data_IF_765908294355
#
_entry.id   IF_765908294355
#
_cell.length_a   1.000
_cell.length_b   1.000
_cell.length_c   1.000
_cell.angle_alpha   90.00
_cell.angle_beta   90.00
_cell.angle_gamma   90.00
#
_symmetry.space_group_name_H-M   'P 1'
#
loop_
_entity.id
_entity.type
_entity.pdbx_description
1 polymer ?
#
# COMPACT_ATOMS: atom_id res chain seq x y z
N UNK A 1 -10.29 25.73 -13.85
CA UNK A 1 -9.53 27.12 -14.12
C UNK A 1 -8.39 27.24 -12.89
N UNK A 2 -8.33 26.98 -11.89
CA UNK A 2 -7.79 27.26 -10.52
C UNK A 2 -6.36 25.83 -10.60
N UNK A 3 -7.38 24.49 -10.77
CA UNK A 3 -6.32 23.31 -11.13
C UNK A 3 -5.37 23.13 -12.44
N UNK A 4 -5.71 24.28 -13.55
CA UNK A 4 -4.25 24.42 -14.06
C UNK A 4 -3.49 25.22 -13.81
N UNK A 5 -3.84 26.23 -12.85
CA UNK A 5 -2.36 26.84 -12.45
C UNK A 5 -1.69 25.98 -11.20
N UNK A 6 -2.37 25.11 -10.60
CA UNK A 6 -1.76 24.21 -9.37
C UNK A 6 -1.04 23.14 -10.04
N UNK A 7 -1.01 23.04 -11.48
CA UNK A 7 -0.27 22.02 -12.16
C UNK A 7 -0.57 20.62 -12.07
N UNK A 8 -2.03 20.67 -11.64
CA UNK A 8 -3.20 19.12 -11.43
C UNK A 8 -3.48 18.74 -12.36
N UNK A 9 -3.60 19.84 -13.66
CA UNK A 9 -3.68 18.84 -14.98
C UNK A 9 -3.56 18.35 -15.99
N UNK A 10 -3.40 16.74 -16.43
CA UNK A 10 -2.49 15.80 -17.00
C UNK A 10 -2.43 17.00 -18.27
N UNK A 11 -1.25 16.54 -19.14
CA UNK A 11 -0.77 17.31 -20.31
C UNK A 11 -1.68 17.57 -21.04
N UNK A 12 -2.72 16.35 -21.67
CA UNK A 12 -3.13 16.20 -22.67
C UNK A 12 -4.34 17.43 -22.19
N UNK A 13 -5.23 17.59 -20.95
CA UNK A 13 -6.12 18.85 -20.74
C UNK A 13 -5.55 19.78 -21.09
N UNK A 14 -4.23 20.29 -20.13
CA UNK A 14 -3.46 21.37 -20.20
C UNK A 14 -3.74 21.99 -21.69
N UNK A 15 -2.81 21.44 -22.99
CA UNK A 15 -2.84 21.91 -24.02
C UNK A 15 -4.28 22.36 -24.92
N UNK A 16 -5.03 20.90 -24.50
CA UNK A 16 -6.64 21.80 -24.97
C UNK A 16 -7.02 23.14 -24.36
N UNK A 17 -6.91 23.45 -22.81
CA UNK A 17 -6.90 24.59 -22.03
C UNK A 17 -6.49 26.07 -22.82
N UNK A 18 -5.39 25.54 -22.64
CA UNK A 18 -4.11 26.55 -23.44
C UNK A 18 -4.42 27.10 -25.11
N UNK A 19 -4.76 26.10 -25.81
CA UNK A 19 -5.56 26.53 -27.25
C UNK A 19 -7.00 27.10 -27.06
N UNK A 20 -7.36 27.13 -26.24
CA UNK A 20 -8.37 27.61 -26.16
C UNK A 20 -8.57 29.21 -25.11
N UNK A 21 -7.80 28.96 -24.43
CA UNK A 21 -7.39 30.49 -23.89
C UNK A 21 -6.24 31.43 -24.90
N UNK A 22 -5.84 30.75 -25.76
CA UNK A 22 -5.05 31.40 -26.77
C UNK A 22 -5.91 32.12 -27.72
N UNK A 23 -7.29 31.57 -28.12
CA UNK A 23 -8.34 32.38 -28.62
C UNK A 23 -9.77 33.20 -28.09
N UNK A 24 -9.63 32.58 -26.74
CA UNK A 24 -10.73 33.28 -25.94
C UNK A 24 -10.34 34.47 -25.10
N UNK A 25 -10.78 35.68 -25.43
CA UNK A 25 -10.11 36.89 -24.65
C UNK A 25 -10.69 37.19 -23.49
N UNK A 26 -12.11 36.62 -23.07
CA UNK A 26 -12.50 36.43 -21.51
C UNK A 26 -11.60 35.74 -20.84
N UNK A 27 -11.37 34.51 -21.51
CA UNK A 27 -10.43 33.53 -20.36
C UNK A 27 -9.17 33.90 -20.35
N UNK A 28 -8.63 34.48 -21.14
CA UNK A 28 -7.22 35.38 -20.69
C UNK A 28 -7.48 36.37 -19.85
N UNK A 29 -8.32 36.87 -19.62
CA UNK A 29 -8.68 38.10 -18.88
C UNK A 29 -8.57 37.29 -17.50
N UNK A 30 -9.75 36.69 -17.15
CA UNK A 30 -9.56 35.66 -16.10
C UNK A 30 -8.33 34.91 -15.45
N UNK A 31 -7.85 34.35 -16.46
CA UNK A 31 -6.43 33.82 -15.78
C UNK A 31 -5.36 34.94 -15.69
N UNK A 32 -5.47 36.04 -16.43
CA UNK A 32 -4.37 37.25 -15.85
C UNK A 32 -4.92 37.84 -14.42
N UNK A 33 -6.47 37.74 -14.05
CA UNK A 33 -7.17 37.47 -12.73
C UNK A 33 -6.67 37.01 -11.77
N UNK A 34 -6.56 35.88 -11.76
CA UNK A 34 -6.21 34.55 -11.29
C UNK A 34 -5.33 34.76 -10.53
N UNK A 35 -4.00 34.47 -11.40
CA UNK A 35 -2.67 34.96 -11.27
C UNK A 35 -1.86 35.99 -10.99
N UNK A 36 -2.90 36.96 -10.80
CA UNK A 36 -2.41 38.15 -10.24
C UNK A 36 -2.74 37.94 -8.69
N UNK A 37 -4.22 37.41 -8.45
CA UNK A 37 -4.61 37.44 -7.08
C UNK A 37 -3.12 36.41 -6.36
N UNK A 38 -3.20 35.38 -7.18
CA UNK A 38 -2.39 34.26 -6.64
C UNK A 38 -0.60 34.83 -6.67
N UNK A 39 -0.38 35.72 -7.33
CA UNK A 39 0.92 36.62 -6.60
C UNK A 39 0.75 37.51 -5.76
N UNK A 40 -0.50 38.32 -5.47
CA UNK A 40 -0.73 38.82 -4.39
C UNK A 40 -0.70 38.03 -2.95
N UNK A 41 -1.17 37.01 -2.86
CA UNK A 41 -1.52 36.18 -1.73
C UNK A 41 0.00 35.42 -1.80
N UNK A 42 0.57 35.45 -2.85
CA UNK A 42 2.22 35.07 -2.46
C UNK A 42 3.25 36.07 -1.66
N UNK A 43 2.68 36.85 -2.24
CA UNK A 43 3.66 38.11 -1.85
C UNK A 43 3.08 38.60 -0.46
N UNK A 44 2.00 38.19 0.29
CA UNK A 44 1.76 38.47 1.24
C UNK A 44 2.97 37.51 2.75
N UNK A 45 3.42 38.33 3.48
CA UNK A 45 4.15 37.78 4.63
C UNK A 45 3.68 36.88 5.15
N UNK A 46 4.07 35.20 4.41
CA UNK A 46 3.21 34.21 5.08
C UNK A 46 4.78 33.32 5.57
N UNK A 47 5.60 34.04 6.12
CA UNK A 47 6.51 33.73 6.74
C UNK A 47 6.18 33.75 8.33
N UNK A 48 5.44 32.67 8.85
CA UNK A 48 5.34 32.04 10.13
C UNK A 48 6.42 31.27 10.26
N UNK A 49 7.51 31.89 11.43
CA UNK A 49 8.53 31.36 12.14
C UNK A 49 8.34 29.63 12.32
N UNK A 50 8.59 28.60 11.96
CA UNK A 50 8.39 27.39 11.84
C UNK A 50 8.85 27.22 13.24
N UNK A 51 8.45 27.34 14.60
CA UNK A 51 9.58 26.83 15.58
C UNK A 51 9.72 25.42 15.39
N UNK A 52 11.02 25.61 15.64
CA UNK A 52 12.64 24.63 15.57
C UNK A 52 12.09 23.25 16.23
N UNK A 53 11.23 22.99 17.32
CA UNK A 53 10.64 21.53 17.44
C UNK A 53 10.09 21.05 16.78
N UNK A 54 9.27 21.68 15.62
CA UNK A 54 8.59 21.04 14.44
C UNK A 54 8.93 21.06 13.54
N UNK A 55 10.21 21.63 13.38
CA UNK A 55 10.89 21.07 12.06
C UNK A 55 11.92 20.07 12.85
N UNK A 56 12.44 19.75 13.49
CA UNK A 56 13.17 18.79 14.18
C UNK A 56 12.42 17.15 14.40
N UNK A 57 11.36 17.73 14.87
CA UNK A 57 10.10 16.25 14.92
C UNK A 57 10.13 16.14 13.45
N UNK A 58 9.76 17.11 12.14
CA UNK A 58 9.77 16.65 11.24
C UNK A 58 10.94 15.88 10.00
N UNK A 59 12.25 16.50 10.35
CA UNK A 59 13.59 15.93 9.76
C UNK A 59 13.84 14.79 10.99
N UNK A 60 13.12 14.36 12.20
CA UNK A 60 13.25 13.04 12.59
C UNK A 60 12.48 11.89 11.44
N UNK A 61 11.25 12.35 11.78
CA UNK A 61 9.95 11.73 10.68
C UNK A 61 10.25 11.33 9.81
N UNK A 62 11.13 12.00 8.76
CA UNK A 62 11.57 11.77 7.43
C UNK A 62 12.68 10.82 7.61
N UNK A 63 13.79 11.31 8.80
CA UNK A 63 14.68 10.17 8.77
C UNK A 63 14.25 8.77 9.37
N UNK A 64 13.15 8.17 9.91
CA UNK A 64 12.76 7.59 10.28
C UNK A 64 12.26 6.35 9.11
N UNK A 65 11.40 7.46 8.24
CA UNK A 65 11.20 7.15 7.02
C UNK A 65 11.55 5.99 6.09
N UNK A 66 12.77 6.88 5.44
CA UNK A 66 13.86 6.52 5.21
C UNK A 66 14.66 5.22 5.46
N UNK A 67 14.92 5.82 7.03
CA UNK A 67 15.65 3.94 7.53
C UNK A 67 14.86 2.94 7.02
N UNK A 68 13.11 2.99 7.47
CA UNK A 68 12.67 2.17 7.16
C UNK A 68 12.29 1.56 5.99
N UNK A 69 12.76 2.64 4.88
CA UNK A 69 12.92 2.02 3.27
C UNK A 69 14.31 1.59 2.98
N UNK A 70 15.21 1.68 3.25
CA UNK A 70 16.51 1.37 3.41
C UNK A 70 16.47 0.06 3.97
N UNK A 71 15.85 -0.62 5.13
CA UNK A 71 15.66 -1.51 5.60
C UNK A 71 14.37 -2.82 4.37
N UNK A 72 13.68 -2.04 3.96
CA UNK A 72 12.93 -2.67 3.03
C UNK A 72 13.75 -2.98 1.54
N UNK A 73 14.57 -2.09 0.98
CA UNK A 73 15.18 -2.51 -0.18
C UNK A 73 16.08 -3.87 0.12
N UNK A 74 16.99 -3.46 1.91
CA UNK A 74 17.99 -4.33 2.01
C UNK A 74 16.88 -6.16 2.00
N UNK A 75 16.03 -5.84 2.67
CA UNK A 75 15.64 -7.45 2.94
C UNK A 75 14.68 -7.49 1.72
N UNK A 76 14.45 -6.99 1.05
CA UNK A 76 14.12 -7.19 -0.74
C UNK A 76 15.42 -7.60 -1.76
N UNK A 77 16.50 -6.96 -1.28
CA UNK A 77 17.83 -7.49 -1.97
C UNK A 77 17.82 -8.73 -1.57
N UNK A 78 18.66 -9.21 0.01
CA UNK A 78 18.82 -10.39 0.45
C UNK A 78 17.65 -11.66 -0.11
N UNK A 79 16.45 -11.43 -0.13
CA UNK A 79 15.71 -11.95 -0.67
C UNK A 79 15.95 -12.50 -2.24
N UNK A 80 16.26 -11.56 -2.87
CA UNK A 80 16.46 -12.27 -4.68
C UNK A 80 17.97 -12.42 -4.68
N UNK A 81 18.56 -12.55 -3.96
CA UNK A 81 20.10 -13.13 -3.70
C UNK A 81 19.65 -14.14 -3.53
N UNK A 82 18.78 -14.65 -2.49
CA UNK A 82 18.75 -16.44 -2.06
C UNK A 82 17.69 -16.61 -3.27
N UNK A 83 16.92 -16.25 -3.80
CA UNK A 83 15.81 -16.78 -4.80
C UNK A 83 17.02 -17.07 -5.95
N UNK A 84 17.98 -16.14 -6.63
CA UNK A 84 18.84 -16.98 -7.32
C UNK A 84 19.63 -18.24 -7.79
N UNK A 85 20.34 -18.61 -6.61
CA UNK A 85 20.76 -20.26 -6.50
C UNK A 85 19.95 -20.80 -6.31
N UNK A 86 18.65 -20.69 -5.35
CA UNK A 86 17.52 -21.94 -5.76
C UNK A 86 17.25 -22.07 -7.24
N UNK A 87 16.99 -21.53 -8.02
CA UNK A 87 16.46 -21.94 -9.60
C UNK A 87 17.66 -22.22 -10.29
N UNK A 88 18.73 -21.92 -9.92
CA UNK A 88 20.18 -22.59 -10.30
C UNK A 88 20.21 -23.89 -10.44
N UNK A 89 19.56 -24.66 -8.81
CA UNK A 89 20.16 -25.77 -8.54
C UNK A 89 18.59 -26.65 -8.72
N UNK A 90 17.70 -25.64 -8.76
CA UNK A 90 16.24 -26.67 -9.90
C UNK A 90 16.83 -27.26 -10.82
N UNK A 91 17.29 -25.93 -11.83
CA UNK A 91 17.45 -26.14 -13.13
C UNK A 91 18.39 -27.65 -13.55
N UNK A 92 19.26 -27.11 -12.52
CA UNK A 92 20.66 -28.62 -12.47
C UNK A 92 19.94 -29.64 -12.26
N UNK A 93 19.00 -30.14 -11.11
CA UNK A 93 17.95 -31.51 -10.91
C UNK A 93 16.92 -31.45 -12.00
N UNK A 94 16.81 -30.69 -12.77
CA UNK A 94 15.82 -31.21 -13.82
C UNK A 94 16.61 -31.55 -14.74
N UNK A 95 17.70 -30.70 -15.37
CA UNK A 95 18.40 -30.94 -15.88
C UNK A 95 19.14 -32.83 -15.91
N UNK A 96 19.94 -32.95 -14.70
CA UNK A 96 20.30 -34.07 -13.78
C UNK A 96 19.01 -35.56 -14.10
N UNK A 97 17.83 -35.62 -13.91
CA UNK A 97 16.50 -36.35 -14.56
C UNK A 97 16.25 -36.50 -15.48
N UNK A 98 16.13 -35.51 -16.75
CA UNK A 98 16.01 -35.65 -17.98
C UNK A 98 17.32 -36.56 -18.25
N UNK A 99 18.73 -36.00 -18.57
CA UNK A 99 19.52 -36.99 -18.90
C UNK A 99 19.44 -38.30 -18.05
N UNK A 100 19.02 -38.82 -17.46
CA UNK A 100 19.24 -40.09 -16.34
C UNK A 100 18.17 -40.65 -16.98
N UNK A 101 16.92 -39.79 -17.36
CA UNK A 101 15.76 -40.64 -18.17
C UNK A 101 15.93 -41.13 -19.35
N UNK A 102 17.17 -39.87 -20.09
CA UNK A 102 17.54 -40.31 -21.62
C UNK A 102 18.07 -41.50 -21.53
N UNK A 103 19.58 -41.68 -20.87
CA UNK A 103 20.48 -42.58 -20.50
C UNK A 103 19.46 -44.02 -20.27
N UNK A 104 18.73 -43.84 -19.44
CA UNK A 104 17.80 -45.01 -19.23
C UNK A 104 17.21 -45.97 -20.12
N UNK A 105 16.61 -44.75 -21.05
CA UNK A 105 15.34 -45.06 -22.34
C UNK A 105 16.29 -46.13 -23.06
N UNK A 106 17.97 -46.26 -23.20
CA UNK A 106 18.40 -47.44 -24.25
C UNK A 106 18.72 -48.56 -23.53
N UNK A 107 18.30 -48.71 -22.84
CA UNK A 107 18.34 -50.41 -21.51
C UNK A 107 17.32 -51.03 -22.03
N UNK A 108 17.11 -52.01 -23.44
CA UNK A 108 15.55 -53.12 -23.67
C UNK A 108 15.39 -53.12 -22.46
N UNK A 109 14.00 -53.11 -21.83
CA UNK A 109 13.52 -53.89 -20.83
C UNK A 109 13.12 -54.84 -20.35
N UNK A 110 14.85 -55.73 -19.97
CA UNK A 110 14.47 -56.80 -19.11
C UNK A 110 13.21 -56.64 -18.67
N UNK A 111 12.64 -57.35 -18.98
CA UNK A 111 11.22 -58.06 -17.61
C UNK A 111 11.73 -58.04 -16.05
N UNK A 112 11.09 -57.06 -15.33
CA UNK A 112 10.77 -57.73 -14.17
C UNK A 112 10.56 -58.75 -13.67
N UNK A 113 11.29 -59.24 -13.11
CA UNK A 113 11.03 -60.57 -12.41
C UNK A 113 10.44 -60.29 -11.17
N UNK A 114 9.36 -61.40 -10.99
CA UNK A 114 8.74 -61.11 -9.71
C UNK A 114 9.22 -61.52 -8.75
N UNK A 115 9.24 -61.16 -7.49
CA UNK A 115 9.19 -62.04 -6.09
C UNK A 115 10.29 -61.53 -5.18
N UNK A 116 10.24 -60.69 -4.33
CA UNK A 116 10.50 -61.03 -2.76
C UNK A 116 9.85 -60.63 -2.06
N UNK A 117 8.91 -61.07 -1.26
CA UNK A 117 8.79 -60.44 0.27
C UNK A 117 9.90 -60.47 0.79
N UNK A 118 9.82 -59.46 1.84
CA UNK A 118 10.21 -59.03 3.07
C UNK A 118 9.64 -58.49 3.95
N UNK A 119 8.54 -59.11 4.92
CA UNK A 119 8.20 -58.99 6.11
C UNK A 119 9.44 -58.61 7.17
N UNK A 120 9.53 -56.90 7.38
CA UNK A 120 9.95 -56.93 8.84
C UNK A 120 9.04 -55.64 9.23
N UNK A 121 8.47 -56.30 10.32
CA UNK A 121 7.97 -55.70 11.17
C UNK A 121 9.10 -54.77 11.89
N UNK A 122 8.39 -53.23 12.58
CA UNK A 122 9.08 -52.90 13.60
C UNK A 122 8.17 -51.36 14.01
N UNK A 123 7.23 -51.41 14.28
CA UNK A 123 7.28 -50.01 14.99
C UNK A 123 7.09 -48.97 14.92
N UNK A 124 6.36 -47.91 15.22
CA UNK A 124 6.13 -46.95 15.37
C UNK A 124 6.41 -46.49 16.91
N UNK A 125 6.82 -45.51 17.63
CA UNK A 125 5.39 -44.60 17.82
C UNK A 125 5.42 -43.17 17.78
N UNK A 126 4.71 -42.43 17.54
CA UNK A 126 3.68 -41.41 18.00
C UNK A 126 4.40 -39.59 18.22
N UNK A 127 4.11 -38.87 18.11
CA UNK A 127 3.67 -37.44 18.43
C UNK A 127 5.16 -36.74 18.05
N UNK A 128 4.71 -35.48 17.75
CA UNK A 128 3.67 -34.46 18.08
C UNK A 128 4.03 -33.23 16.62
N UNK A 129 2.75 -32.97 16.49
CA UNK A 129 2.19 -31.06 15.78
C UNK A 129 1.21 -31.14 16.75
N UNK A 130 1.04 -29.81 17.03
CA UNK A 130 1.43 -28.74 17.08
C UNK A 130 1.11 -27.90 18.86
N UNK A 131 1.39 -26.97 19.13
CA UNK A 131 0.51 -25.64 19.00
C UNK A 131 1.50 -24.18 18.16
N UNK A 132 0.36 -23.37 17.56
CA UNK A 132 -0.41 -22.34 17.76
C UNK A 132 -0.35 -22.01 18.44
N UNK A 133 -0.53 -20.36 18.74
CA UNK A 133 -0.72 -19.06 19.58
C UNK A 133 1.08 -19.12 20.49
N UNK A 134 1.19 -18.02 19.61
CA UNK A 134 1.51 -16.55 20.45
C UNK A 134 1.96 -15.44 19.75
N UNK A 135 0.15 -14.94 18.94
CA UNK A 135 0.59 -13.62 18.56
C UNK A 135 0.77 -12.99 19.51
N UNK A 136 1.87 -12.29 19.60
CA UNK A 136 2.51 -11.20 20.74
C UNK A 136 1.99 -9.88 20.27
N UNK A 137 1.12 -9.86 19.85
CA UNK A 137 0.65 -8.18 20.10
C UNK A 137 0.95 -7.30 21.19
N UNK A 138 1.97 -6.65 20.82
CA UNK A 138 2.19 -5.77 22.20
C UNK A 138 1.04 -4.80 22.30
N UNK A 139 0.32 -4.78 22.80
CA UNK A 139 -0.91 -4.03 22.87
C UNK A 139 0.05 -2.98 23.65
N UNK A 140 -0.22 -2.04 24.09
CA UNK A 140 0.19 -0.85 24.59
C UNK A 140 -0.19 -0.86 26.25
N UNK A 141 0.19 0.25 26.99
CA UNK A 141 -0.18 -0.28 28.38
C UNK A 141 -0.97 1.28 27.66
N UNK A 142 -2.46 0.60 27.96
CA UNK A 142 -3.73 1.18 27.92
C UNK A 142 -2.91 2.82 28.98
N UNK A 143 -2.56 3.58 28.80
CA UNK A 143 -2.77 4.91 30.00
C UNK A 143 -4.06 5.15 29.89
N UNK A 144 -4.98 4.42 31.00
CA UNK A 144 -5.87 4.87 31.56
C UNK A 144 -5.75 6.57 32.09
N UNK A 145 -6.35 7.35 30.93
CA UNK A 145 -6.69 8.73 30.79
C UNK A 145 -8.16 8.59 31.91
N UNK A 146 -8.30 8.54 32.88
CA UNK A 146 -9.53 9.00 33.56
C UNK A 146 -10.21 9.82 32.78
N UNK A 147 -11.38 9.54 31.99
CA UNK A 147 -11.98 10.14 31.30
C UNK A 147 -13.22 10.83 32.31
N UNK A 148 -12.92 12.06 32.07
CA UNK A 148 -13.34 13.21 33.34
C UNK A 148 -15.11 12.62 33.16
N UNK A 149 -15.56 12.30 34.36
CA UNK A 149 -17.70 11.77 34.02
C UNK A 149 -18.35 12.93 33.38
N UNK A 150 -17.95 14.08 33.96
CA UNK A 150 -18.52 15.62 33.21
C UNK A 150 -17.72 16.55 32.33
N UNK A 151 -18.58 17.04 31.22
CA UNK A 151 -18.03 17.43 30.13
C UNK A 151 -17.41 18.87 30.87
N UNK A 152 -16.27 19.27 30.00
CA UNK A 152 -15.63 20.45 30.92
C UNK A 152 -16.86 21.80 30.25
N UNK A 153 -17.25 22.64 30.98
CA UNK A 153 -18.20 23.59 31.47
C UNK A 153 -18.42 24.29 30.34
N UNK A 154 -17.52 24.49 29.50
CA UNK A 154 -16.92 25.29 28.30
C UNK A 154 -17.91 24.44 26.93
N UNK A 155 -18.26 23.28 27.19
CA UNK A 155 -19.21 22.33 26.00
C UNK A 155 -20.87 22.65 26.86
N UNK A 156 -20.53 22.97 27.97
CA UNK A 156 -22.38 23.07 28.30
C UNK A 156 -22.80 24.52 27.79
N UNK A 157 -21.55 25.42 27.62
CA UNK A 157 -22.05 26.32 27.25
C UNK A 157 -22.49 26.98 25.68
N UNK A 158 -22.15 26.09 25.03
CA UNK A 158 -22.14 25.81 23.40
C UNK A 158 -22.73 25.04 23.07
N UNK A 159 -23.77 24.40 23.33
CA UNK A 159 -24.42 22.93 22.04
C UNK A 159 -24.32 23.72 20.71
N UNK A 160 -24.30 24.33 20.36
CA UNK A 160 -24.54 24.84 18.93
C UNK A 160 -23.09 24.50 18.05
N UNK A 161 -22.12 24.74 18.97
CA UNK A 161 -20.93 24.71 18.75
C UNK A 161 -20.63 22.87 17.84
N UNK A 162 -21.58 22.30 17.97
CA UNK A 162 -21.56 21.04 17.09
C UNK A 162 -21.74 20.90 16.14
N UNK A 163 -23.01 21.61 15.58
CA UNK A 163 -23.72 21.75 14.75
C UNK A 163 -23.66 21.68 13.11
N UNK A 164 -22.55 22.67 12.66
CA UNK A 164 -21.80 22.75 11.98
C UNK A 164 -20.68 22.38 11.74
N UNK A 165 -19.96 21.38 12.79
CA UNK A 165 -19.30 20.43 12.14
C UNK A 165 -19.33 19.55 11.07
N UNK A 166 -18.85 19.75 9.60
CA UNK A 166 -18.64 18.76 8.65
C UNK A 166 -18.46 17.83 8.33
N UNK A 167 -17.89 17.21 9.21
CA UNK A 167 -17.91 16.01 9.95
C UNK A 167 -19.10 14.47 10.28
N UNK A 168 -20.30 16.01 10.82
CA UNK A 168 -21.29 14.99 11.33
C UNK A 168 -22.66 15.10 9.91
N UNK A 169 -21.80 16.04 8.87
CA UNK A 169 -22.87 16.23 7.82
C UNK A 169 -22.41 14.88 6.87
N UNK A 170 -21.25 14.26 7.43
CA UNK A 170 -20.36 13.53 6.01
C UNK A 170 -20.94 12.26 6.74
N UNK A 171 -21.39 12.05 7.90
CA UNK A 171 -21.56 10.39 8.55
C UNK A 171 -22.23 9.62 8.00
N UNK A 172 -23.81 9.92 7.21
CA UNK A 172 -24.53 9.43 5.89
C UNK A 172 -23.91 8.84 4.96
N UNK A 173 -22.66 9.51 4.77
CA UNK A 173 -21.51 9.02 3.26
C UNK A 173 -20.50 8.18 3.79
N UNK A 174 -20.32 7.78 5.19
CA UNK A 174 -19.96 6.84 5.55
C UNK A 174 -20.86 5.56 6.19
N UNK A 175 -21.92 5.72 5.72
CA UNK A 175 -22.68 4.19 6.15
C UNK A 175 -22.41 3.14 4.85
N UNK A 176 -22.04 3.48 3.61
CA UNK A 176 -22.07 2.70 2.33
C UNK A 176 -19.99 2.63 2.21
N UNK A 177 -19.60 2.73 3.61
CA UNK A 177 -18.17 2.09 3.81
C UNK A 177 -18.20 0.02 3.63
N UNK A 178 -18.92 -0.56 3.30
CA UNK A 178 -19.22 -1.50 3.71
C UNK A 178 -19.21 -2.30 2.36
N UNK A 179 -19.80 -1.17 1.56
CA UNK A 179 -19.58 -1.27 -0.27
C UNK A 179 -18.31 -1.81 -1.01
N UNK A 180 -17.57 -0.52 -0.33
CA UNK A 180 -16.08 -0.21 -1.19
C UNK A 180 -15.09 -1.76 -0.74
N UNK A 181 -15.39 -2.18 0.50
CA UNK A 181 -14.63 -3.94 1.10
C UNK A 181 -15.22 -4.89 -0.05
N UNK A 182 -16.62 -4.94 -0.38
CA UNK A 182 -16.98 -6.02 -1.28
C UNK A 182 -16.61 -6.17 -2.67
N UNK A 183 -16.02 -4.98 -3.43
CA UNK A 183 -15.91 -4.78 -4.28
C UNK A 183 -13.93 -5.36 -4.29
N UNK A 184 -13.92 -5.80 -4.35
CA UNK A 184 -12.50 -6.79 -4.45
C UNK A 184 -12.53 -6.90 -5.63
N UNK A 185 -11.31 -6.11 -6.60
CA UNK A 185 -10.70 -6.25 -7.91
C UNK A 185 -10.73 -7.72 -8.27
N UNK A 186 -12.41 -8.14 -8.92
CA UNK A 186 -12.33 -9.06 -9.88
C UNK A 186 -12.22 -8.07 -11.00
N UNK A 187 -10.97 -8.95 -11.85
CA UNK A 187 -10.44 -8.85 -13.14
C UNK A 187 -11.45 -9.51 -14.11
N UNK A 188 -12.08 -8.21 -15.38
CA UNK A 188 -12.31 -8.58 -16.62
C UNK A 188 -14.00 -9.06 -16.99
N UNK A 189 -14.71 -8.17 -17.55
CA UNK A 189 -14.89 -8.61 -18.61
C UNK A 189 -15.56 -7.17 -19.98
N UNK A 190 -15.13 -8.04 -20.98
CA UNK A 190 -14.88 -7.14 -22.40
C UNK A 190 -16.11 -6.42 -22.39
N UNK A 191 -16.74 -5.37 -22.77
CA UNK A 191 -17.74 -4.07 -22.99
C UNK A 191 -17.16 -4.32 -24.63
N UNK A 192 -17.57 -4.64 -25.87
CA UNK A 192 -17.93 -4.80 -26.90
C UNK A 192 -18.54 -3.87 -27.08
N UNK A 193 -18.17 -2.65 -27.82
CA UNK A 193 -19.28 -1.78 -28.61
C UNK A 193 -19.47 -2.15 -30.01
N UNK A 194 -21.05 -2.21 -30.12
CA UNK A 194 -21.67 -1.99 -31.15
C UNK A 194 -21.65 -1.11 -31.62
#
# INVERSE_FOLDING_TARGET
MVTALDGELPARRRRALDGHVARCPACRHEMATTAAVLQGVGGLATSSEVPGRLEQATFRRVRLLAAAEAERAATRAWWKRLRLPVLGFATAVVAIVAVGLMRSGDRPLASRGIGRERRVVAQAPTKDQPPLVASRERRDPKATATVPAEPPPELAAAPELFVDLPLLRNMEKLEHFETIRTTTLDDGEEQSNG
#
